data_IF_402418586128
#
_entry.id   IF_402418586128
#
_cell.length_a   1.000
_cell.length_b   1.000
_cell.length_c   1.000
_cell.angle_alpha   90.00
_cell.angle_beta   90.00
_cell.angle_gamma   90.00
#
_symmetry.space_group_name_H-M   'P 1'
#
loop_
_entity.id
_entity.type
_entity.pdbx_description
1 polymer ?
#
# COMPACT_ATOMS: atom_id res chain seq x y z
N UNK A 1 -33.36 -14.23 -27.51
CA UNK A 1 -34.34 -15.19 -26.40
C UNK A 1 -34.28 -16.59 -26.94
N UNK A 2 -33.83 -17.76 -26.91
CA UNK A 2 -34.16 -19.02 -26.68
C UNK A 2 -32.60 -19.94 -26.04
N UNK A 3 -31.90 -19.65 -24.96
CA UNK A 3 -31.25 -20.31 -24.42
C UNK A 3 -31.49 -21.56 -23.27
N UNK A 4 -32.62 -21.16 -22.68
CA UNK A 4 -33.29 -21.72 -21.51
C UNK A 4 -34.42 -22.67 -21.79
N UNK A 5 -34.83 -23.24 -23.02
CA UNK A 5 -35.75 -24.22 -23.15
C UNK A 5 -35.28 -25.60 -23.82
N UNK A 6 -34.36 -25.73 -23.39
CA UNK A 6 -34.04 -27.21 -23.66
C UNK A 6 -32.97 -27.55 -21.82
N UNK A 7 -33.25 -26.49 -20.95
CA UNK A 7 -32.29 -27.24 -19.42
C UNK A 7 -33.19 -28.28 -19.42
N UNK A 8 -32.73 -29.44 -18.54
CA UNK A 8 -33.13 -30.55 -17.85
C UNK A 8 -32.97 -30.31 -16.50
N UNK A 9 -32.10 -28.68 -16.31
CA UNK A 9 -31.92 -28.40 -14.49
C UNK A 9 -32.70 -27.30 -14.40
N UNK A 10 -33.18 -26.84 -12.98
CA UNK A 10 -32.65 -25.31 -12.72
C UNK A 10 -31.78 -24.90 -12.00
N UNK A 11 -31.01 -25.40 -10.98
CA UNK A 11 -29.79 -25.20 -10.70
C UNK A 11 -28.83 -24.58 -11.70
N UNK A 12 -27.75 -23.36 -11.31
CA UNK A 12 -27.01 -22.80 -12.12
C UNK A 12 -26.20 -23.49 -12.16
N UNK A 13 -25.27 -23.83 -13.09
CA UNK A 13 -24.04 -25.04 -13.08
C UNK A 13 -22.99 -23.65 -13.10
N UNK A 14 -21.93 -23.75 -12.56
CA UNK A 14 -20.69 -23.44 -12.69
C UNK A 14 -20.02 -23.29 -14.13
N UNK A 15 -20.41 -22.23 -14.68
CA UNK A 15 -19.66 -21.38 -15.37
C UNK A 15 -18.32 -21.26 -15.46
N UNK A 16 -17.73 -21.77 -16.39
CA UNK A 16 -16.29 -21.84 -16.34
C UNK A 16 -15.46 -23.63 -16.77
N UNK A 17 -13.68 -23.40 -16.53
CA UNK A 17 -13.27 -24.15 -16.76
C UNK A 17 -13.22 -25.36 -15.34
N UNK A 18 -13.33 -26.84 -16.09
CA UNK A 18 -13.70 -27.65 -15.16
C UNK A 18 -12.40 -27.86 -14.46
N UNK A 19 -11.34 -27.72 -15.04
CA UNK A 19 -9.97 -27.62 -14.77
C UNK A 19 -9.36 -26.89 -14.42
N UNK A 20 -9.25 -26.40 -13.15
CA UNK A 20 -8.37 -24.82 -12.71
C UNK A 20 -6.89 -25.00 -14.08
N UNK A 21 -7.06 -23.88 -14.63
CA UNK A 21 -6.03 -23.43 -15.38
C UNK A 21 -4.45 -23.89 -14.85
N UNK A 22 -3.30 -24.69 -15.49
CA UNK A 22 -2.30 -25.21 -15.15
C UNK A 22 -1.88 -23.91 -14.42
N UNK A 23 -1.02 -23.91 -13.16
CA UNK A 23 -0.86 -22.92 -12.76
C UNK A 23 1.11 -22.97 -13.67
N UNK A 24 1.27 -21.62 -13.94
CA UNK A 24 2.15 -21.11 -14.99
C UNK A 24 3.40 -21.10 -14.07
N UNK A 25 3.28 -21.89 -13.08
CA UNK A 25 4.78 -21.92 -11.59
C UNK A 25 4.90 -23.76 -11.58
N UNK A 26 6.04 -23.87 -11.81
CA UNK A 26 6.42 -25.23 -11.34
C UNK A 26 6.02 -25.40 -10.01
N UNK A 27 6.37 -27.00 -9.52
CA UNK A 27 5.96 -27.06 -7.85
C UNK A 27 7.09 -26.55 -7.67
N UNK A 28 8.47 -26.17 -7.85
CA UNK A 28 9.59 -25.79 -7.35
C UNK A 28 9.43 -23.68 -7.15
N UNK A 29 8.30 -23.82 -8.26
CA UNK A 29 8.72 -22.06 -8.33
C UNK A 29 7.63 -21.88 -6.93
N UNK A 30 6.33 -22.62 -7.42
CA UNK A 30 5.35 -21.87 -6.36
C UNK A 30 5.94 -22.24 -5.08
N UNK A 31 6.42 -23.53 -4.51
CA UNK A 31 7.17 -23.78 -3.09
C UNK A 31 8.43 -22.39 -2.63
N UNK A 32 9.17 -21.78 -3.71
CA UNK A 32 9.68 -20.77 -3.57
C UNK A 32 9.13 -19.51 -3.44
N UNK A 33 7.90 -19.34 -4.53
CA UNK A 33 7.39 -17.98 -3.72
C UNK A 33 6.56 -18.06 -2.36
N UNK A 34 5.75 -19.43 -1.57
CA UNK A 34 4.86 -19.61 -0.90
C UNK A 34 6.42 -19.19 0.49
N UNK A 35 7.41 -19.63 0.13
CA UNK A 35 8.53 -19.85 1.38
C UNK A 35 9.01 -18.34 1.16
N UNK A 36 9.41 -17.41 -0.06
CA UNK A 36 9.71 -16.06 0.20
C UNK A 36 8.85 -15.26 1.12
N UNK A 37 7.61 -15.48 0.55
CA UNK A 37 6.43 -14.78 0.87
C UNK A 37 6.12 -14.99 2.90
N UNK A 38 6.23 -15.88 3.10
CA UNK A 38 6.58 -16.44 4.56
C UNK A 38 7.36 -16.23 5.40
N UNK A 39 8.11 -15.68 4.71
CA UNK A 39 9.79 -15.17 5.39
C UNK A 39 10.28 -13.53 5.44
N UNK A 40 9.81 -13.26 4.68
CA UNK A 40 10.29 -11.61 3.90
C UNK A 40 8.88 -10.90 4.63
N UNK A 41 7.62 -10.75 4.40
CA UNK A 41 6.45 -10.21 4.91
C UNK A 41 6.44 -8.95 3.69
N UNK A 42 7.02 -9.24 2.19
CA UNK A 42 7.04 -8.18 1.86
C UNK A 42 5.49 -8.13 1.09
N UNK A 43 5.10 -6.73 0.46
CA UNK A 43 4.02 -6.55 -0.27
C UNK A 43 4.29 -7.30 -1.88
N UNK A 44 3.07 -7.57 -1.99
CA UNK A 44 2.62 -8.36 -3.48
C UNK A 44 3.62 -7.63 -4.45
N UNK A 45 3.75 -6.57 -4.76
CA UNK A 45 4.56 -5.93 -6.08
C UNK A 45 5.89 -6.09 -5.82
N UNK A 46 6.49 -6.08 -4.74
CA UNK A 46 7.81 -6.22 -4.10
C UNK A 46 8.20 -7.74 -4.22
N UNK A 47 7.26 -8.36 -3.71
CA UNK A 47 7.64 -10.10 -3.54
C UNK A 47 7.50 -10.17 -5.21
N UNK A 48 7.23 -9.64 -6.10
CA UNK A 48 7.14 -9.58 -7.40
C UNK A 48 8.58 -9.04 -8.34
N UNK A 49 8.90 -7.86 -7.73
CA UNK A 49 10.08 -7.20 -8.32
C UNK A 49 11.39 -7.78 -7.52
N UNK A 50 11.59 -9.00 -6.53
CA UNK A 50 11.99 -9.56 -5.90
C UNK A 50 12.64 -11.27 -6.56
N UNK A 51 11.21 -11.80 -6.69
CA UNK A 51 11.56 -13.33 -7.35
C UNK A 51 11.79 -12.49 -8.86
N UNK A 52 11.13 -11.88 -9.76
CA UNK A 52 11.76 -11.46 -11.14
C UNK A 52 12.76 -12.24 -11.80
N UNK A 53 14.00 -11.97 -10.86
CA UNK A 53 15.51 -12.31 -11.63
C UNK A 53 15.06 -13.94 -11.67
N UNK A 54 14.98 -14.77 -10.64
CA UNK A 54 15.03 -15.99 -10.52
C UNK A 54 13.82 -16.47 -11.49
N UNK A 55 12.37 -16.35 -11.22
CA UNK A 55 11.38 -16.44 -11.96
C UNK A 55 10.92 -15.53 -13.37
N UNK A 56 11.61 -15.31 -14.05
CA UNK A 56 11.63 -14.55 -15.28
C UNK A 56 10.02 -14.05 -15.57
N UNK A 57 9.10 -15.03 -15.56
CA UNK A 57 7.46 -15.60 -16.78
C UNK A 57 7.12 -15.22 -15.16
N UNK A 58 7.29 -14.87 -13.99
CA UNK A 58 6.49 -14.71 -13.11
C UNK A 58 5.54 -13.42 -13.61
N UNK A 59 4.21 -13.48 -13.58
CA UNK A 59 3.44 -12.53 -13.81
C UNK A 59 2.52 -12.14 -12.38
N UNK A 60 2.48 -10.62 -11.97
CA UNK A 60 1.34 -10.21 -10.79
C UNK A 60 0.30 -11.20 -10.66
N UNK A 61 -0.14 -11.52 -11.64
CA UNK A 61 -1.34 -12.63 -11.34
C UNK A 61 -1.52 -13.81 -10.94
N UNK A 62 -0.12 -14.26 -11.74
CA UNK A 62 0.46 -16.03 -11.25
C UNK A 62 0.95 -15.86 -9.93
N UNK A 63 1.57 -14.80 -9.26
CA UNK A 63 1.50 -14.79 -8.06
C UNK A 63 0.53 -14.29 -7.51
N UNK A 64 -0.09 -13.38 -7.61
CA UNK A 64 -1.21 -13.35 -6.60
C UNK A 64 -2.13 -14.62 -6.32
N UNK A 65 -2.58 -15.33 -7.61
CA UNK A 65 -3.03 -16.87 -7.68
C UNK A 65 -2.39 -17.60 -6.82
N UNK A 66 -1.07 -17.58 -6.45
CA UNK A 66 0.13 -18.90 -6.12
C UNK A 66 -0.53 -18.20 -4.49
N UNK A 67 -0.04 -17.27 -3.98
CA UNK A 67 -0.26 -16.71 -2.51
C UNK A 67 -1.91 -17.32 -1.92
N UNK A 68 -3.16 -16.93 -3.25
CA UNK A 68 -4.41 -16.80 -2.73
C UNK A 68 -4.69 -18.49 -2.63
N UNK A 69 -4.03 -19.59 -3.06
CA UNK A 69 -4.50 -20.46 -3.21
C UNK A 69 -3.47 -21.32 -1.72
N UNK A 70 -2.53 -20.66 -1.24
CA UNK A 70 -1.95 -20.87 -0.16
C UNK A 70 -2.33 -20.33 0.93
N UNK A 71 -3.38 -19.44 0.80
CA UNK A 71 -3.73 -18.84 1.72
C UNK A 71 -3.12 -17.53 2.66
N UNK A 72 -2.06 -17.08 1.85
CA UNK A 72 -1.54 -15.82 2.46
C UNK A 72 -0.98 -14.76 1.50
N UNK A 73 -1.92 -14.78 0.62
CA UNK A 73 -2.47 -13.46 -0.13
C UNK A 73 -2.61 -11.83 0.65
N UNK A 74 -3.19 -12.07 2.08
CA UNK A 74 -2.94 -11.07 2.76
C UNK A 74 -1.72 -11.39 3.65
N UNK A 75 -1.14 -9.70 4.26
CA UNK A 75 0.05 -9.92 4.93
C UNK A 75 -0.41 -10.29 6.58
N UNK A 76 0.00 -11.23 7.43
CA UNK A 76 -0.39 -11.01 8.91
C UNK A 76 -0.65 -9.37 9.44
N UNK A 77 -1.61 -9.58 9.63
CA UNK A 77 -1.84 -8.10 10.95
C UNK A 77 -0.54 -8.28 11.68
N UNK A 78 0.82 -7.45 11.18
CA UNK A 78 1.65 -7.25 12.30
C UNK A 78 1.35 -6.44 13.32
N UNK A 79 1.52 -6.95 14.79
CA UNK A 79 0.80 -6.15 15.74
C UNK A 79 2.07 -5.11 16.08
N UNK A 80 2.01 -3.99 15.18
CA UNK A 80 2.50 -2.84 15.07
C UNK A 80 1.29 -1.71 15.44
N UNK A 81 1.01 -1.30 16.77
CA UNK A 81 0.32 -0.59 17.03
C UNK A 81 -0.31 0.50 16.10
N UNK A 82 -1.28 0.05 15.19
CA UNK A 82 -2.03 0.85 14.00
C UNK A 82 -2.55 1.99 15.04
N UNK A 83 -1.84 3.50 14.97
CA UNK A 83 -2.77 4.45 15.91
C UNK A 83 -3.84 5.15 15.44
N UNK A 84 -4.88 4.49 16.04
CA UNK A 84 -5.96 5.00 16.18
C UNK A 84 -6.01 6.69 15.47
N UNK A 85 -6.47 6.73 14.40
CA UNK A 85 -6.53 7.47 13.78
C UNK A 85 -7.93 8.41 14.74
N UNK A 86 -7.53 9.31 14.90
CA UNK A 86 -8.33 10.66 15.91
C UNK A 86 -8.92 10.92 14.65
N UNK A 87 -10.35 11.82 14.61
CA UNK A 87 -11.15 12.51 14.03
C UNK A 87 -11.07 13.95 14.60
N UNK A 88 -10.22 15.03 13.58
CA UNK A 88 -10.14 16.07 13.69
C UNK A 88 -10.93 17.26 13.01
N UNK A 89 -11.50 18.63 13.59
CA UNK A 89 -12.36 19.70 12.87
C UNK A 89 -11.66 20.38 11.61
N UNK A 90 -11.71 20.59 10.76
CA UNK A 90 -11.23 21.33 9.80
C UNK A 90 -10.42 22.62 10.74
N UNK A 91 -9.52 23.38 10.59
CA UNK A 91 -8.52 24.07 11.84
C UNK A 91 -7.25 23.39 12.48
N UNK A 92 -7.40 21.94 12.89
CA UNK A 92 -6.77 21.28 13.36
C UNK A 92 -5.21 20.68 12.72
N UNK A 93 -4.42 21.76 12.81
CA UNK A 93 -3.03 21.79 12.28
C UNK A 93 -2.03 20.76 13.02
N UNK A 94 -1.35 19.50 12.67
CA UNK A 94 -0.02 19.41 12.57
C UNK A 94 0.77 20.14 12.30
N UNK A 95 1.90 20.86 13.49
CA UNK A 95 2.92 21.74 12.72
C UNK A 95 4.19 20.26 12.99
N UNK A 96 4.92 20.40 11.73
CA UNK A 96 6.31 19.85 12.34
C UNK A 96 7.07 20.82 11.55
N UNK A 97 8.30 20.66 12.20
CA UNK A 97 9.58 21.41 11.98
C UNK A 97 10.74 20.51 11.44
N UNK A 98 11.30 20.88 10.35
CA UNK A 98 12.66 20.50 9.78
C UNK A 98 13.72 21.49 9.05
N UNK A 99 14.86 21.08 10.10
CA UNK A 99 16.33 21.86 9.41
C UNK A 99 17.13 21.07 7.99
N UNK A 100 16.81 22.41 6.93
CA UNK A 100 17.39 22.46 5.69
C UNK A 100 18.69 23.29 5.38
N UNK A 101 19.79 22.12 4.92
CA UNK A 101 20.72 22.98 4.72
C UNK A 101 20.68 23.69 2.89
N UNK A 102 20.93 25.15 3.07
CA UNK A 102 20.84 25.45 2.06
C UNK A 102 21.90 25.75 1.42
N UNK A 103 21.98 27.11 0.58
CA UNK A 103 23.50 27.96 0.11
C UNK A 103 23.41 28.60 0.78
N UNK A 104 22.28 29.36 1.25
CA UNK A 104 22.55 30.66 2.37
C UNK A 104 22.84 29.69 3.89
N UNK A 105 23.05 28.57 4.43
CA UNK A 105 23.59 28.33 5.17
C UNK A 105 22.13 27.69 5.61
N UNK A 106 22.27 27.28 7.42
CA UNK A 106 21.08 26.53 7.93
C UNK A 106 19.56 27.24 8.06
N UNK A 107 18.52 27.04 7.52
CA UNK A 107 17.62 26.97 7.68
C UNK A 107 16.26 26.31 8.23
N UNK A 108 15.26 26.79 8.99
CA UNK A 108 14.36 25.59 9.37
C UNK A 108 13.11 26.13 8.26
N UNK A 109 12.51 24.87 8.20
CA UNK A 109 11.14 24.34 7.09
C UNK A 109 9.99 24.30 8.45
N UNK A 110 9.00 25.32 8.69
CA UNK A 110 7.98 24.97 9.06
C UNK A 110 6.98 24.40 8.25
N UNK A 111 6.49 23.68 8.79
CA UNK A 111 5.06 22.34 7.94
C UNK A 111 3.95 22.32 8.56
N UNK A 112 2.98 23.09 8.84
CA UNK A 112 1.65 23.31 8.93
C UNK A 112 0.57 21.89 8.29
N UNK A 113 -0.02 21.37 8.54
CA UNK A 113 -0.93 20.34 8.11
C UNK A 113 -1.92 20.35 8.47
N UNK A 114 -3.34 20.56 7.94
CA UNK A 114 -4.44 20.45 8.44
C UNK A 114 -4.40 19.49 8.21
N UNK A 115 -5.05 18.09 9.56
CA UNK A 115 -5.21 16.62 9.69
C UNK A 115 -6.34 16.17 8.88
N UNK A 116 -7.37 17.01 8.21
CA UNK A 116 -8.60 16.59 7.79
C UNK A 116 -8.89 16.96 6.55
N UNK A 117 -8.40 18.21 6.30
CA UNK A 117 -8.82 18.52 4.23
C UNK A 117 -7.08 18.63 3.73
N UNK A 118 -6.11 17.98 4.66
CA UNK A 118 -4.73 17.75 3.89
C UNK A 118 -4.19 19.11 3.05
N UNK A 119 -4.81 20.55 3.31
CA UNK A 119 -3.62 21.49 2.69
C UNK A 119 -2.46 21.83 3.90
N UNK A 120 -1.43 21.95 2.90
CA UNK A 120 -0.47 21.88 3.57
C UNK A 120 -0.21 23.98 3.52
N UNK A 121 0.38 24.51 4.81
CA UNK A 121 1.22 25.41 4.74
C UNK A 121 2.84 25.25 5.01
N UNK A 122 3.71 26.31 4.24
CA UNK A 122 5.22 26.12 4.57
C UNK A 122 5.93 27.59 4.48
N UNK A 123 6.86 27.67 5.69
CA UNK A 123 7.81 28.44 5.65
C UNK A 123 8.93 28.25 6.03
N UNK A 124 9.83 28.92 5.45
CA UNK A 124 11.29 28.47 5.47
C UNK A 124 11.58 30.09 5.99
N UNK A 125 12.47 29.46 7.20
CA UNK A 125 13.00 30.95 8.67
C UNK A 125 14.19 31.11 8.56
N UNK A 126 15.06 31.48 9.24
CA UNK A 126 16.60 31.54 9.88
C UNK A 126 16.22 31.08 10.96
N UNK A 127 15.38 30.92 11.59
CA UNK A 127 15.39 30.87 13.05
C UNK A 127 14.08 29.96 13.72
N UNK A 128 13.81 28.55 14.40
CA UNK A 128 13.13 27.97 15.27
C UNK A 128 12.75 28.20 16.31
N UNK A 129 11.10 29.67 16.32
CA UNK A 129 11.16 29.98 17.36
C UNK A 129 9.49 30.02 17.60
N UNK A 130 8.82 29.84 18.56
CA UNK A 130 7.44 29.97 19.12
C UNK A 130 6.45 31.08 18.15
N UNK A 131 7.35 32.15 17.84
CA UNK A 131 6.27 33.39 17.52
C UNK A 131 6.63 32.90 15.92
N UNK A 132 7.36 33.03 15.24
CA UNK A 132 7.87 32.60 14.14
C UNK A 132 7.05 31.10 13.52
N UNK A 133 6.62 30.65 14.38
CA UNK A 133 5.89 29.09 14.18
C UNK A 133 4.57 29.60 14.08
N UNK A 134 3.87 30.90 15.15
CA UNK A 134 2.78 31.26 14.79
C UNK A 134 2.39 32.31 14.30
N UNK A 135 3.56 32.72 13.63
CA UNK A 135 3.41 33.82 12.76
C UNK A 135 3.22 33.10 11.28
N UNK A 136 3.63 32.06 10.75
CA UNK A 136 3.72 31.52 9.69
C UNK A 136 2.41 30.75 9.37
N UNK A 137 1.51 30.43 10.34
CA UNK A 137 -0.21 29.93 10.37
C UNK A 137 -1.40 31.30 10.00
N UNK A 138 -0.67 32.35 10.33
CA UNK A 138 -1.32 33.72 10.76
C UNK A 138 -1.53 34.50 9.32
N UNK A 139 -0.58 33.90 8.50
CA UNK A 139 -0.24 35.33 7.20
C UNK A 139 -0.62 33.78 5.72
N UNK A 140 -2.23 33.38 5.94
CA UNK A 140 -2.58 32.18 5.43
C UNK A 140 -4.01 32.70 5.25
#
# INVERSE_FOLDING_TARGET
MAKWRKRATVEDLKTGPKAPHPTPLSQAEEAAVVAFRRHTLLPLDDCLYALQPSIPHLTRSALHRCLQRHGISRLPDIEGDKPKRKRYPIGFFHMDIAEVQTAEGKLYLFVGIDRTSKFAVTQLVDKADRRTAWSSLSTC
#
